data_IF_544895224627
#
_entry.id   IF_544895224627
#
_cell.length_a   1.000
_cell.length_b   1.000
_cell.length_c   1.000
_cell.angle_alpha   90.00
_cell.angle_beta   90.00
_cell.angle_gamma   90.00
#
_symmetry.space_group_name_H-M   'P 1'
#
loop_
_entity.id
_entity.type
_entity.pdbx_description
1 polymer ?
#
# COMPACT_ATOMS: atom_id res chain seq x y z
N UNK A 1 -6.94 28.16 1.03
CA UNK A 1 -6.31 27.04 0.80
C UNK A 1 -5.76 25.56 1.15
N UNK A 2 -5.13 26.13 2.49
CA UNK A 2 -4.79 24.86 3.44
C UNK A 2 -5.94 24.12 4.13
N UNK A 3 -6.63 25.55 4.42
CA UNK A 3 -8.17 24.70 4.98
C UNK A 3 -9.04 23.71 4.21
N UNK A 4 -9.21 23.93 2.68
CA UNK A 4 -9.47 23.31 1.99
C UNK A 4 -9.18 21.90 1.80
N UNK A 5 -7.48 21.85 1.71
CA UNK A 5 -7.26 20.85 1.47
C UNK A 5 -6.87 19.82 3.11
N UNK A 6 -6.72 19.87 4.26
CA UNK A 6 -7.50 19.86 5.42
C UNK A 6 -8.49 18.73 5.21
N UNK A 7 -9.75 19.74 4.94
CA UNK A 7 -11.27 18.90 4.57
C UNK A 7 -11.50 18.06 3.86
N UNK A 8 -10.89 18.14 2.69
CA UNK A 8 -10.46 17.43 1.44
C UNK A 8 -9.68 15.93 2.19
N UNK A 9 -8.79 16.05 3.24
CA UNK A 9 -7.97 14.85 3.68
C UNK A 9 -8.80 14.08 4.85
N UNK A 10 -9.71 14.91 6.01
CA UNK A 10 -10.41 14.82 6.81
C UNK A 10 -11.25 14.06 6.04
N UNK A 11 -12.32 13.95 4.43
CA UNK A 11 -13.21 13.67 4.16
C UNK A 11 -12.84 12.19 3.57
N UNK A 12 -11.52 12.05 3.17
CA UNK A 12 -11.02 10.60 2.62
C UNK A 12 -9.94 9.73 3.41
N UNK A 13 -10.30 10.10 4.46
CA UNK A 13 -9.57 8.82 5.70
C UNK A 13 -10.24 8.00 6.19
N UNK A 14 -11.92 7.96 6.56
CA UNK A 14 -12.42 6.55 6.11
C UNK A 14 -12.51 5.89 5.13
N UNK A 15 -12.00 5.84 3.90
CA UNK A 15 -11.83 5.69 2.86
C UNK A 15 -9.99 4.88 2.79
N UNK A 16 -9.50 5.66 3.46
CA UNK A 16 -7.63 5.36 3.25
C UNK A 16 -8.08 3.51 4.18
N UNK A 17 -8.47 3.23 4.51
CA UNK A 17 -9.01 1.49 4.66
C UNK A 17 -8.87 0.67 3.43
N UNK A 18 -9.70 1.40 2.39
CA UNK A 18 -10.15 0.30 1.61
C UNK A 18 -8.77 0.23 0.57
N UNK A 19 -8.10 0.84 0.31
CA UNK A 19 -7.09 0.77 -0.60
C UNK A 19 -5.97 -0.25 -0.08
N UNK A 20 -5.88 -0.33 1.52
CA UNK A 20 -5.08 -1.06 2.02
C UNK A 20 -5.60 -2.63 1.98
N UNK A 21 -6.89 -2.84 2.12
CA UNK A 21 -7.17 -3.82 1.85
C UNK A 21 -6.85 -4.87 0.46
N UNK A 22 -7.08 -3.78 -0.54
CA UNK A 22 -6.94 -4.00 -2.07
C UNK A 22 -5.30 -4.49 -2.08
N UNK A 23 -4.85 -3.69 -1.53
CA UNK A 23 -3.21 -3.83 -1.61
C UNK A 23 -2.93 -4.98 -1.09
N UNK A 24 -3.44 -5.78 0.13
CA UNK A 24 -2.97 -6.46 0.94
C UNK A 24 -3.56 -7.65 0.48
N UNK A 25 -4.82 -7.57 -0.69
CA UNK A 25 -5.45 -8.65 -1.63
C UNK A 25 -4.24 -8.98 -3.01
N UNK A 26 -3.77 -8.07 -3.85
CA UNK A 26 -2.59 -7.65 -4.48
C UNK A 26 -1.05 -8.28 -3.82
N UNK A 27 -1.10 -7.82 -2.64
CA UNK A 27 0.04 -8.30 -1.57
C UNK A 27 0.17 -10.07 -1.89
N UNK A 28 -1.13 -10.30 -2.04
CA UNK A 28 -1.32 -11.90 -1.66
C UNK A 28 -1.18 -12.68 -3.13
N UNK A 29 -1.81 -12.08 -3.46
CA UNK A 29 -1.52 -12.62 -5.52
C UNK A 29 -0.03 -12.48 -5.73
N UNK A 30 0.75 -11.47 -5.36
CA UNK A 30 2.30 -11.12 -5.91
C UNK A 30 2.61 -12.27 -5.10
N UNK A 31 2.62 -12.62 -3.92
CA UNK A 31 3.13 -14.29 -3.27
C UNK A 31 3.06 -15.67 -4.16
N UNK A 32 1.30 -15.40 -4.50
CA UNK A 32 1.55 -16.63 -4.57
C UNK A 32 2.18 -16.95 -6.13
N UNK A 33 1.99 -16.11 -7.18
CA UNK A 33 2.79 -15.79 -8.46
C UNK A 33 4.42 -16.17 -8.27
N UNK A 34 5.13 -14.99 -7.34
CA UNK A 34 6.39 -15.32 -7.11
C UNK A 34 6.51 -17.20 -6.78
N UNK A 35 5.42 -18.01 -5.97
CA UNK A 35 5.63 -19.16 -5.75
C UNK A 35 5.30 -20.10 -6.68
N UNK A 36 4.72 -19.87 -7.37
CA UNK A 36 4.53 -19.97 -8.89
C UNK A 36 5.23 -20.14 -9.81
N UNK A 37 6.07 -19.28 -9.85
CA UNK A 37 7.56 -18.68 -10.96
C UNK A 37 8.25 -19.78 -10.00
N UNK A 38 9.06 -20.07 -9.16
CA UNK A 38 9.50 -20.60 -8.35
C UNK A 38 9.69 -22.03 -8.95
N UNK A 39 8.62 -22.43 -9.05
CA UNK A 39 8.26 -23.60 -9.34
C UNK A 39 7.89 -24.35 -10.85
N UNK A 40 7.81 -22.85 -11.67
CA UNK A 40 7.41 -23.32 -13.14
C UNK A 40 8.10 -22.15 -14.00
N UNK A 41 9.08 -21.45 -13.79
CA UNK A 41 9.46 -20.70 -13.85
C UNK A 41 9.43 -19.64 -14.61
N UNK A 42 7.68 -19.56 -14.55
CA UNK A 42 7.25 -17.94 -15.35
C UNK A 42 5.71 -17.68 -14.33
N UNK A 43 6.25 -16.14 -14.32
CA UNK A 43 4.93 -15.80 -14.09
C UNK A 43 4.47 -14.68 -13.93
N UNK A 44 4.17 -14.49 -15.64
CA UNK A 44 3.63 -12.86 -16.54
C UNK A 44 3.28 -11.73 -16.12
N UNK A 45 2.31 -12.26 -14.72
CA UNK A 45 1.53 -11.04 -14.22
C UNK A 45 2.36 -10.58 -12.93
N UNK A 46 3.54 -11.15 -12.73
CA UNK A 46 4.33 -11.02 -11.06
C UNK A 46 4.93 -9.53 -11.42
N UNK A 47 5.18 -9.02 -12.52
CA UNK A 47 5.63 -7.83 -12.51
C UNK A 47 4.18 -6.50 -12.77
N UNK A 48 3.63 -6.76 -13.33
CA UNK A 48 1.98 -5.84 -13.43
C UNK A 48 1.74 -5.92 -11.69
N UNK A 49 1.93 -6.90 -11.03
CA UNK A 49 1.41 -6.82 -9.45
C UNK A 49 2.70 -6.09 -8.38
N UNK A 50 3.53 -5.98 -9.35
CA UNK A 50 4.66 -5.40 -8.05
C UNK A 50 4.44 -3.91 -8.55
N UNK A 51 4.56 -3.60 -9.81
CA UNK A 51 3.82 -2.16 -10.19
C UNK A 51 2.86 -1.85 -9.20
N UNK A 52 1.94 -2.18 -9.49
CA UNK A 52 0.32 -2.11 -8.58
C UNK A 52 1.35 -1.79 -7.29
N UNK A 53 1.74 -2.78 -6.52
CA UNK A 53 2.41 -2.74 -4.94
C UNK A 53 3.47 -1.30 -4.31
N UNK A 54 4.15 -1.02 -5.49
CA UNK A 54 5.22 0.18 -5.83
C UNK A 54 4.11 1.72 -5.82
N UNK A 55 3.20 1.33 -6.51
CA UNK A 55 2.42 3.05 -6.70
C UNK A 55 0.94 2.73 -5.59
N UNK A 56 1.02 1.85 -5.20
CA UNK A 56 0.17 1.76 -3.59
C UNK A 56 0.49 2.19 -2.81
N UNK A 57 1.99 1.96 -2.14
CA UNK A 57 2.71 2.15 -1.33
C UNK A 57 3.18 3.34 -1.22
N UNK A 58 3.67 4.06 -2.66
CA UNK A 58 4.24 5.48 -3.11
C UNK A 58 2.84 6.32 -2.56
N UNK A 59 2.17 5.99 -3.05
CA UNK A 59 0.97 7.00 -2.69
C UNK A 59 0.05 6.86 -1.09
N UNK A 60 0.58 6.11 -0.33
CA UNK A 60 0.43 6.07 0.94
C UNK A 60 1.83 7.02 1.38
N UNK A 61 2.96 6.86 1.13
CA UNK A 61 4.05 7.70 1.53
C UNK A 61 3.80 9.05 0.96
N UNK A 62 3.35 9.46 0.11
CA UNK A 62 2.90 10.47 -0.22
C UNK A 62 1.90 11.70 0.56
N UNK A 63 0.88 10.93 1.31
CA UNK A 63 -0.17 11.12 1.73
C UNK A 63 0.37 11.35 2.95
N UNK A 64 0.99 10.39 3.62
CA UNK A 64 2.26 11.04 4.95
C UNK A 64 2.79 11.88 5.01
N UNK A 65 3.53 12.70 3.87
CA UNK A 65 4.21 13.75 3.79
C UNK A 65 3.40 15.04 3.55
N UNK A 66 2.49 14.69 2.90
CA UNK A 66 1.32 16.08 2.38
C UNK A 66 0.73 16.21 3.83
N UNK A 67 0.31 15.49 4.64
CA UNK A 67 0.01 15.48 5.79
C UNK A 67 0.42 15.88 6.97
N UNK A 68 1.95 15.63 6.76
CA UNK A 68 3.16 16.20 7.67
C UNK A 68 3.24 17.89 7.22
N UNK A 69 3.61 18.15 6.00
CA UNK A 69 3.27 18.88 5.54
C UNK A 69 1.94 20.18 6.02
N UNK A 70 1.35 19.68 6.23
CA UNK A 70 -0.45 20.52 6.53
C UNK A 70 -0.35 20.76 7.90
N UNK A 71 0.88 19.52 9.01
CA UNK A 71 0.61 20.13 10.35
C UNK A 71 -0.10 18.92 11.24
N UNK A 72 -0.53 17.72 9.91
CA UNK A 72 -1.20 16.71 10.85
C UNK A 72 -0.13 15.41 10.55
N UNK A 73 -0.43 14.21 11.16
CA UNK A 73 0.04 13.25 11.76
C UNK A 73 -1.08 11.66 10.94
N UNK A 74 -0.62 11.64 9.63
CA UNK A 74 -2.18 10.49 8.92
C UNK A 74 -1.37 9.34 9.54
N UNK A 75 -2.87 9.05 10.32
CA UNK A 75 -2.84 7.36 10.19
C UNK A 75 -4.36 6.82 10.46
N UNK A 76 -4.37 5.05 9.81
CA UNK A 76 -5.22 4.63 9.66
C UNK A 76 -5.65 3.76 10.88
N UNK A 77 -6.70 4.00 11.36
CA UNK A 77 -7.71 2.97 12.13
C UNK A 77 -8.32 1.83 11.76
N UNK A 78 -7.52 0.73 12.44
CA UNK A 78 -8.01 -0.57 12.20
C UNK A 78 -8.53 -1.45 13.21
N UNK A 79 -9.17 -0.49 13.79
CA UNK A 79 -9.55 -0.93 15.17
C UNK A 79 -11.64 -1.35 15.14
N UNK A 80 -12.18 -1.78 15.70
CA UNK A 80 -13.39 -2.03 15.71
C UNK A 80 -14.28 -0.30 16.10
N UNK A 81 -14.77 0.51 15.50
CA UNK A 81 -15.85 1.95 15.84
C UNK A 81 -16.63 0.85 17.17
N UNK A 82 -17.06 0.04 17.09
CA UNK A 82 -18.49 -0.32 17.64
C UNK A 82 -18.09 -1.18 18.92
N UNK A 83 -16.66 -1.63 18.97
CA UNK A 83 -15.73 -1.88 20.23
C UNK A 83 -15.18 -0.65 20.96
N UNK A 84 -14.76 0.29 20.59
CA UNK A 84 -13.99 1.60 21.28
C UNK A 84 -12.73 0.86 20.99
N UNK A 85 -12.43 0.03 20.27
CA UNK A 85 -10.42 -0.31 19.82
C UNK A 85 -10.15 0.98 19.18
N UNK A 86 -8.98 1.27 18.97
CA UNK A 86 -8.48 1.81 18.74
C UNK A 86 -6.94 1.69 18.12
N UNK A 87 -6.40 1.02 16.82
CA UNK A 87 -5.25 0.67 16.33
C UNK A 87 -5.18 1.26 15.08
N UNK A 88 -3.90 2.46 15.52
CA UNK A 88 -3.70 3.72 14.28
C UNK A 88 -2.37 2.68 14.09
N UNK A 89 -2.15 2.78 12.43
CA UNK A 89 -0.89 2.81 12.15
C UNK A 89 -0.70 4.08 11.18
N UNK A 90 0.48 4.91 11.16
CA UNK A 90 0.80 5.50 10.24
C UNK A 90 1.58 5.10 8.98
N UNK A 91 0.68 6.05 7.54
CA UNK A 91 0.59 5.87 6.83
C UNK A 91 2.18 5.78 5.75
N UNK A 92 3.19 5.69 6.44
CA UNK A 92 4.26 5.76 5.76
C UNK A 92 4.62 3.81 6.09
N UNK A 93 4.27 3.55 7.01
CA UNK A 93 4.29 1.77 7.61
C UNK A 93 3.66 1.22 6.61
N UNK A 94 2.41 1.67 5.91
CA UNK A 94 1.53 0.92 5.35
C UNK A 94 2.72 1.13 4.18
N UNK A 95 2.87 2.71 3.45
CA UNK A 95 3.74 2.20 2.25
C UNK A 95 4.66 1.42 2.03
N UNK A 96 5.66 1.80 3.19
CA UNK A 96 6.79 0.75 3.32
C UNK A 96 6.30 -0.75 2.97
N UNK A 97 5.34 -1.24 3.11
CA UNK A 97 4.88 -2.55 3.55
C UNK A 97 4.11 -3.31 2.35
N UNK A 98 4.22 -2.21 1.23
CA UNK A 98 3.73 -2.46 0.15
C UNK A 98 4.36 -2.16 -1.12
N UNK A 99 5.32 -0.69 -1.34
CA UNK A 99 6.70 -1.06 -1.57
C UNK A 99 7.73 -1.78 -1.84
N UNK A 100 8.34 -2.55 -0.41
CA UNK A 100 9.25 -3.67 -0.05
C UNK A 100 8.85 -4.51 -0.95
N UNK A 101 7.58 -5.40 -0.84
CA UNK A 101 7.08 -6.95 -1.37
C UNK A 101 7.26 -6.32 -2.69
N UNK A 102 6.81 -5.26 -3.33
CA UNK A 102 6.58 -4.93 -5.13
C UNK A 102 8.08 -4.84 -5.59
N UNK A 103 9.11 -4.24 -4.57
CA UNK A 103 10.19 -4.17 -5.66
C UNK A 103 11.12 -5.76 -5.48
N UNK A 104 10.66 -6.69 -4.75
CA UNK A 104 11.01 -7.42 -4.24
C UNK A 104 10.83 -8.64 -5.53
N UNK A 105 9.15 -8.35 -5.95
CA UNK A 105 8.30 -9.48 -7.25
C UNK A 105 9.15 -8.62 -8.14
N UNK A 106 9.33 -7.05 -8.19
CA UNK A 106 9.43 -7.06 -9.57
C UNK A 106 11.02 -7.40 -9.77
N UNK A 107 12.00 -7.90 -9.24
CA UNK A 107 13.38 -8.30 -8.99
C UNK A 107 13.05 -9.61 -9.61
N UNK A 108 11.80 -10.27 -8.54
CA UNK A 108 11.42 -11.70 -8.99
C UNK A 108 11.32 -11.65 -11.11
N UNK A 109 10.49 -10.87 -11.50
CA UNK A 109 10.23 -10.55 -12.30
C UNK A 109 10.53 -10.35 -13.21
N UNK A 110 11.64 -9.54 -13.37
CA UNK A 110 12.91 -9.29 -14.52
C UNK A 110 13.95 -10.70 -14.79
N UNK A 111 14.45 -11.56 -14.36
CA UNK A 111 14.98 -12.69 -14.41
C UNK A 111 13.80 -13.61 -15.09
N UNK A 112 12.86 -13.53 -15.52
CA UNK A 112 12.03 -14.17 -16.55
C UNK A 112 12.73 -13.30 -17.93
N UNK A 113 12.91 -12.16 -17.92
CA UNK A 113 12.85 -12.03 -19.42
C UNK A 113 14.29 -11.84 -20.12
N UNK A 114 15.77 -12.41 -19.34
CA UNK A 114 16.63 -13.24 -19.81
C UNK A 114 16.43 -14.57 -19.80
#
# INVERSE_FOLDING_TARGET
MKQTLIDIMGAMMPYMKTPVMVGGGVLALGLLLLLVRMFTGRAPLLGLVSWLLIILGAFYILCQFMGMYLGMQPTINFGDPRKFEFKTVEFWKVGLAFVIPGIIYLFGAKTQRR
#
